data_IF_894410610401
#
_entry.id   IF_894410610401
#
_cell.length_a   1.000
_cell.length_b   1.000
_cell.length_c   1.000
_cell.angle_alpha   90.00
_cell.angle_beta   90.00
_cell.angle_gamma   90.00
#
_symmetry.space_group_name_H-M   'P 1'
#
loop_
_entity.id
_entity.type
_entity.pdbx_description
1 polymer ?
#
# COMPACT_ATOMS: atom_id res chain seq x y z
N UNK A 1 -8.67 -6.05 -14.18
CA UNK A 1 -8.84 -7.39 -12.91
C UNK A 1 -9.79 -8.59 -12.93
N UNK A 2 -8.71 -9.71 -12.72
CA UNK A 2 -9.72 -11.30 -13.16
C UNK A 2 -10.50 -11.65 -11.86
N UNK A 3 -11.61 -12.23 -11.84
CA UNK A 3 -12.74 -12.66 -10.77
C UNK A 3 -11.99 -12.97 -9.83
N UNK A 4 -11.19 -13.94 -9.76
CA UNK A 4 -10.43 -14.32 -8.47
C UNK A 4 -9.81 -12.94 -7.52
N UNK A 5 -8.61 -12.63 -8.65
CA UNK A 5 -8.13 -11.55 -7.83
C UNK A 5 -8.57 -10.82 -7.39
N UNK A 6 -9.86 -9.85 -8.00
CA UNK A 6 -11.17 -8.99 -7.42
C UNK A 6 -11.76 -9.96 -5.98
N UNK A 7 -12.18 -10.97 -6.31
CA UNK A 7 -12.52 -11.30 -5.08
C UNK A 7 -11.57 -11.47 -3.77
N UNK A 8 -10.31 -11.50 -4.19
CA UNK A 8 -9.15 -11.55 -3.15
C UNK A 8 -9.10 -10.15 -2.51
N UNK A 9 -9.07 -9.22 -3.42
CA UNK A 9 -9.17 -7.79 -3.06
C UNK A 9 -9.80 -7.04 -2.70
N UNK A 10 -11.74 -7.61 -2.78
CA UNK A 10 -12.67 -6.94 -2.10
C UNK A 10 -12.47 -7.44 -0.59
N UNK A 11 -12.35 -9.00 -0.31
CA UNK A 11 -12.07 -9.80 0.74
C UNK A 11 -11.57 -8.63 2.01
N UNK A 12 -10.01 -8.40 1.22
CA UNK A 12 -9.27 -7.52 2.21
C UNK A 12 -9.71 -6.00 2.09
N UNK A 13 -10.00 -5.26 1.45
CA UNK A 13 -10.78 -4.30 1.75
C UNK A 13 -11.57 -4.35 3.07
N UNK A 14 -12.53 -5.56 2.93
CA UNK A 14 -13.73 -5.35 3.61
C UNK A 14 -13.27 -5.96 4.75
N UNK A 15 -12.28 -6.83 5.27
CA UNK A 15 -11.43 -6.99 6.40
C UNK A 15 -10.72 -5.99 7.02
N UNK A 16 -10.09 -4.75 5.77
CA UNK A 16 -9.96 -3.56 6.18
C UNK A 16 -10.52 -2.55 6.97
N UNK A 17 -11.80 -2.44 6.47
CA UNK A 17 -12.92 -1.77 6.94
C UNK A 17 -13.31 -2.04 8.60
N UNK A 18 -13.75 -3.52 8.33
CA UNK A 18 -14.20 -4.29 9.69
C UNK A 18 -13.28 -4.06 10.55
N UNK A 19 -11.83 -4.08 10.86
CA UNK A 19 -10.76 -4.09 11.54
C UNK A 19 -10.54 -1.80 12.02
N UNK A 20 -11.21 -1.56 10.88
CA UNK A 20 -10.91 0.10 11.11
C UNK A 20 -11.87 0.71 12.11
N UNK A 21 -13.17 -0.01 11.62
CA UNK A 21 -14.05 0.26 12.82
C UNK A 21 -14.15 -0.16 14.18
N UNK A 22 -13.80 -1.49 13.96
CA UNK A 22 -13.53 -1.91 15.49
C UNK A 22 -12.26 -1.29 15.91
N UNK A 23 -11.33 -0.35 15.70
CA UNK A 23 -10.10 0.32 16.07
C UNK A 23 -9.22 -0.15 16.28
N UNK A 24 -9.13 -1.55 15.51
CA UNK A 24 -7.79 -2.39 15.22
C UNK A 24 -7.27 -1.86 13.94
N UNK A 25 -6.45 -0.81 14.14
CA UNK A 25 -5.88 -0.08 13.50
C UNK A 25 -4.55 -0.75 12.68
N UNK A 26 -3.87 -1.64 13.29
CA UNK A 26 -2.93 -2.43 12.95
C UNK A 26 -3.17 -3.46 12.28
N UNK A 27 -4.54 -3.97 12.38
CA UNK A 27 -4.72 -5.15 11.53
C UNK A 27 -5.47 -4.90 10.41
N UNK A 28 -6.27 -3.15 10.17
CA UNK A 28 -6.38 -2.83 9.30
C UNK A 28 -5.61 -2.13 8.50
N UNK A 29 -4.36 -1.94 8.80
CA UNK A 29 -3.18 -1.22 7.71
C UNK A 29 -2.89 -2.77 7.26
N UNK A 30 -2.49 -3.88 8.29
CA UNK A 30 -2.24 -5.27 7.12
C UNK A 30 -3.18 -5.57 6.15
N UNK A 31 -4.38 -5.85 6.53
CA UNK A 31 -5.47 -5.98 5.16
C UNK A 31 -5.49 -4.71 4.31
N UNK A 32 -5.45 -3.63 4.26
CA UNK A 32 -4.85 -2.99 3.37
C UNK A 32 -3.73 -3.13 2.68
N UNK A 33 -2.43 -3.27 2.65
CA UNK A 33 -1.32 -3.51 2.37
C UNK A 33 -1.39 -4.74 1.34
N UNK A 34 -2.24 -6.01 2.32
CA UNK A 34 -2.19 -6.69 0.81
C UNK A 34 -3.20 -6.52 -0.14
N UNK A 35 -4.18 -5.74 -0.10
CA UNK A 35 -5.02 -5.13 -0.51
C UNK A 35 -4.94 -4.41 -1.75
N UNK A 36 -3.29 -3.63 -1.63
CA UNK A 36 -2.46 -2.45 -2.23
C UNK A 36 -1.34 -3.85 -3.51
N UNK A 37 -1.41 -4.23 -2.61
CA UNK A 37 -0.54 -5.89 -3.49
C UNK A 37 -1.21 -6.28 -4.80
N UNK A 38 -2.76 -6.83 -3.84
CA UNK A 38 -3.73 -7.38 -5.08
C UNK A 38 -4.68 -6.20 -6.08
N UNK A 39 -4.19 -4.74 -5.83
CA UNK A 39 -4.22 -4.05 -6.99
C UNK A 39 -3.75 -3.34 -6.83
N UNK A 40 -2.18 -3.92 -7.43
CA UNK A 40 -1.00 -2.69 -7.93
C UNK A 40 -1.07 -2.72 -9.27
N UNK A 41 -1.38 -3.60 -10.20
CA UNK A 41 -1.80 -3.17 -11.64
C UNK A 41 -2.84 -3.04 -11.79
N UNK A 42 -3.96 -2.12 -10.97
CA UNK A 42 -4.67 -1.28 -11.60
C UNK A 42 -5.19 -0.45 -10.89
N UNK A 43 -5.18 0.99 -11.34
CA UNK A 43 -5.12 2.52 -10.85
C UNK A 43 -6.21 2.61 -9.83
N UNK A 44 -7.55 2.19 -9.67
CA UNK A 44 -8.22 2.42 -9.21
C UNK A 44 -8.31 1.57 -7.97
N UNK A 45 -8.30 0.00 -7.77
CA UNK A 45 -7.76 -0.33 -6.45
C UNK A 45 -6.66 -0.40 -6.22
N UNK A 46 -5.79 0.30 -6.45
CA UNK A 46 -4.86 0.51 -5.69
C UNK A 46 -4.62 2.21 -5.39
N UNK A 47 -4.96 2.83 -5.89
CA UNK A 47 -5.75 4.30 -5.10
C UNK A 47 -6.64 3.98 -4.02
N UNK A 48 -7.32 3.62 -3.90
CA UNK A 48 -8.25 2.93 -2.98
C UNK A 48 -7.80 2.22 -1.78
N UNK A 49 -7.03 1.43 -1.88
CA UNK A 49 -5.89 1.12 -0.97
C UNK A 49 -5.55 1.57 -0.18
N UNK A 50 -4.69 2.36 -1.29
CA UNK A 50 -3.54 4.08 -0.52
C UNK A 50 -4.76 5.14 0.48
N UNK A 51 -5.79 5.15 -0.31
CA UNK A 51 -7.13 6.01 0.46
C UNK A 51 -7.55 5.29 1.70
N UNK A 52 -7.70 3.70 2.06
CA UNK A 52 -7.71 3.36 3.16
C UNK A 52 -6.66 3.53 4.21
N UNK A 53 -5.32 3.46 3.86
CA UNK A 53 -3.80 3.92 4.41
C UNK A 53 -3.81 4.94 4.84
N UNK A 54 -4.17 6.19 4.24
CA UNK A 54 -4.34 7.45 5.05
C UNK A 54 -5.25 7.39 5.91
N UNK A 55 -6.43 6.95 5.89
CA UNK A 55 -7.58 7.39 6.89
C UNK A 55 -7.08 6.13 7.85
N UNK A 56 -6.21 5.57 8.11
CA UNK A 56 -5.56 4.20 9.25
C UNK A 56 -4.86 5.26 9.58
N UNK A 57 -3.80 6.25 8.83
CA UNK A 57 -2.66 6.74 9.57
C UNK A 57 -3.70 8.12 9.96
N UNK A 58 -4.40 8.46 9.61
CA UNK A 58 -4.94 9.81 10.07
C UNK A 58 -6.12 9.25 11.87
N UNK A 59 -6.50 8.26 11.52
CA UNK A 59 -7.24 7.35 12.71
C UNK A 59 -5.87 7.22 13.91
N UNK A 60 -4.86 6.78 13.86
CA UNK A 60 -3.44 6.62 14.19
C UNK A 60 -2.87 7.71 14.76
N UNK A 61 -2.96 9.30 14.55
CA UNK A 61 -2.98 10.28 15.11
C UNK A 61 -0.93 10.63 15.17
N UNK A 62 -0.22 9.23 14.35
CA UNK A 62 0.57 9.73 14.36
C UNK A 62 1.24 10.11 13.18
N UNK A 63 0.67 12.06 12.71
CA UNK A 63 1.19 12.37 11.12
C UNK A 63 2.27 12.71 10.54
N UNK A 64 3.48 12.85 11.44
CA UNK A 64 5.03 13.63 11.14
C UNK A 64 5.39 12.60 10.44
N UNK A 65 5.50 11.65 11.18
CA UNK A 65 6.29 9.90 10.47
C UNK A 65 5.68 9.86 8.80
N UNK A 66 4.71 9.55 8.79
CA UNK A 66 3.79 8.79 7.44
C UNK A 66 3.91 10.06 6.34
N UNK A 67 2.81 11.18 6.97
CA UNK A 67 3.28 12.44 6.26
C UNK A 67 4.25 12.78 5.44
N UNK A 68 5.50 12.44 6.01
CA UNK A 68 6.82 12.70 5.24
C UNK A 68 7.11 11.53 4.29
N UNK A 69 6.76 10.15 4.74
CA UNK A 69 7.07 9.32 3.54
C UNK A 69 6.60 8.78 2.83
N UNK A 70 5.20 9.37 2.59
CA UNK A 70 4.04 9.79 1.47
C UNK A 70 4.26 10.99 0.49
N UNK A 71 4.87 12.09 1.11
CA UNK A 71 5.34 13.11 0.17
C UNK A 71 6.80 12.89 -0.89
N UNK A 72 7.42 12.01 0.08
CA UNK A 72 8.59 11.79 -0.98
C UNK A 72 8.72 10.38 -1.61
N UNK A 73 7.26 9.39 -1.43
CA UNK A 73 7.04 8.62 -2.74
C UNK A 73 6.53 9.46 -3.47
N UNK A 74 5.26 10.04 -3.72
CA UNK A 74 4.72 10.88 -4.37
C UNK A 74 5.79 11.79 -4.93
N UNK A 75 6.44 12.47 -4.41
CA UNK A 75 7.23 13.34 -4.50
C UNK A 75 8.65 12.80 -5.72
N UNK A 76 8.80 11.42 -5.82
CA UNK A 76 9.90 10.52 -6.44
C UNK A 76 9.08 10.15 -7.60
N UNK A 77 7.43 9.93 -7.22
CA UNK A 77 6.92 9.39 -8.62
C UNK A 77 6.67 10.50 -9.52
N UNK A 78 6.56 11.74 -9.31
CA UNK A 78 6.60 13.08 -9.97
C UNK A 78 7.36 13.89 -10.17
N UNK A 79 8.87 13.34 -9.68
CA UNK A 79 9.54 14.28 -9.88
C UNK A 79 11.04 13.26 -10.53
N UNK A 80 10.66 12.29 -10.68
CA UNK A 80 10.95 11.01 -11.90
C UNK A 80 10.83 11.69 -12.95
N UNK A 81 9.74 12.40 -13.48
CA UNK A 81 10.00 13.04 -14.98
C UNK A 81 10.99 14.56 -15.09
N UNK A 82 11.43 14.93 -13.96
CA UNK A 82 12.04 16.56 -13.99
C UNK A 82 13.73 16.72 -12.60
N UNK A 83 14.36 15.78 -13.00
CA UNK A 83 15.95 16.72 -12.69
C UNK A 83 15.79 16.77 -11.01
N UNK A 84 16.38 15.98 -10.59
CA UNK A 84 17.51 16.46 -9.51
C UNK A 84 18.84 15.20 -9.20
N UNK A 85 20.11 15.62 -9.19
CA UNK A 85 21.23 15.21 -9.32
C UNK A 85 21.49 14.52 -7.98
N UNK A 86 22.92 13.04 -7.99
CA UNK A 86 23.17 12.41 -7.06
C UNK A 86 23.71 13.46 -5.86
N UNK A 87 22.85 13.60 -5.14
CA UNK A 87 23.76 13.58 -3.20
C UNK A 87 22.97 14.34 -2.65
N UNK A 88 22.84 13.49 -1.30
CA UNK A 88 22.51 13.78 0.08
C UNK A 88 21.34 14.40 0.21
N UNK A 89 20.69 14.57 1.22
CA UNK A 89 21.33 14.06 2.45
C UNK A 89 19.80 13.93 3.32
N UNK A 90 19.83 12.47 4.32
CA UNK A 90 18.72 12.62 5.77
C UNK A 90 17.95 11.73 5.80
N UNK A 91 18.43 10.52 6.74
CA UNK A 91 17.60 9.46 7.60
C UNK A 91 17.22 9.85 8.72
N UNK A 92 16.42 8.97 9.19
CA UNK A 92 16.14 8.65 10.79
C UNK A 92 15.70 7.38 11.16
N UNK A 93 16.30 6.30 10.81
CA UNK A 93 16.04 5.29 11.96
C UNK A 93 14.51 4.58 11.87
N UNK A 94 14.07 4.14 10.57
CA UNK A 94 13.35 2.63 10.20
C UNK A 94 13.71 1.92 8.91
N UNK A 95 13.90 0.47 9.39
CA UNK A 95 14.31 0.20 7.51
C UNK A 95 12.91 0.07 6.91
N UNK A 96 13.34 0.56 5.73
CA UNK A 96 11.81 1.03 4.63
C UNK A 96 11.11 -0.11 4.48
N UNK A 97 10.86 -1.52 4.41
CA UNK A 97 10.61 -2.55 3.94
C UNK A 97 9.96 -3.56 4.58
N UNK A 98 9.64 -4.04 5.48
CA UNK A 98 9.39 -5.50 5.92
C UNK A 98 8.08 -5.87 5.17
N UNK A 99 8.61 -6.64 3.82
CA UNK A 99 8.30 -8.06 3.03
C UNK A 99 7.07 -8.55 3.91
N UNK A 100 5.83 -8.27 4.13
CA UNK A 100 5.20 -9.34 4.48
C UNK A 100 4.87 -10.25 3.51
N UNK A 101 4.97 -11.49 3.87
CA UNK A 101 5.13 -12.97 3.38
C UNK A 101 3.67 -12.86 2.44
N UNK A 102 3.73 -12.85 1.19
CA UNK A 102 2.66 -12.70 0.25
C UNK A 102 2.26 -14.20 -0.09
N UNK A 103 0.96 -14.69 0.85
CA UNK A 103 0.68 -15.87 1.29
C UNK A 103 0.80 -16.75 -0.63
N UNK A 104 1.31 -17.49 -0.65
CA UNK A 104 2.10 -18.31 -1.70
C UNK A 104 0.49 -18.21 -2.94
N UNK A 105 -0.30 -18.29 -2.60
CA UNK A 105 -1.51 -18.46 -3.45
C UNK A 105 -2.04 -16.74 -4.91
N UNK A 106 -1.19 -15.76 -4.13
CA UNK A 106 -1.43 -14.23 -4.66
C UNK A 106 0.07 -14.48 -5.63
N UNK A 107 0.82 -15.15 -5.38
CA UNK A 107 1.93 -15.42 -6.28
C UNK A 107 1.76 -16.02 -7.56
N UNK A 108 0.64 -17.17 -7.31
CA UNK A 108 0.34 -17.86 -8.72
C UNK A 108 -0.70 -16.93 -9.10
N UNK A 109 -1.20 -16.08 -8.58
CA UNK A 109 -2.63 -15.33 -9.31
C UNK A 109 -1.77 -14.16 -10.14
N UNK A 110 -0.58 -13.56 -9.64
CA UNK A 110 0.04 -12.43 -10.31
C UNK A 110 0.89 -13.10 -11.54
N UNK A 111 1.58 -14.19 -11.32
CA UNK A 111 2.27 -14.80 -12.80
C UNK A 111 1.27 -15.23 -13.64
N UNK A 112 0.36 -15.25 -13.29
CA UNK A 112 -1.17 -15.45 -14.60
C UNK A 112 -1.25 -14.15 -15.14
N UNK A 113 -1.04 -13.18 -15.07
CA UNK A 113 -1.40 -11.65 -15.27
C UNK A 113 -0.12 -11.38 -16.04
N UNK A 114 1.02 -11.27 -15.37
CA UNK A 114 2.32 -11.29 -16.16
C UNK A 114 2.68 -11.70 -17.72
N UNK A 115 1.68 -11.94 -18.57
CA UNK A 115 1.64 -13.00 -19.65
C UNK A 115 0.74 -12.07 -20.47
N UNK A 116 1.05 -11.04 -20.36
CA UNK A 116 0.16 -10.09 -21.94
C UNK A 116 1.72 -9.12 -22.83
#
# INVERSE_FOLDING_TARGET
MHTTLRQAYEREMAAATEQYSNHHLDKAFFHLERAHVLGQSFTIPHARAHWGMLMVGWRRRDFTEITGQIIRILGSLFFTWIWVPVGNTGGAHVPPFVSMPIPEEFRELLKKDDRH
#
